data_IF_929463944700
#
_entry.id   IF_929463944700
#
_cell.length_a   1.000
_cell.length_b   1.000
_cell.length_c   1.000
_cell.angle_alpha   90.00
_cell.angle_beta   90.00
_cell.angle_gamma   90.00
#
_symmetry.space_group_name_H-M   'P 1'
#
loop_
_entity.id
_entity.type
_entity.pdbx_description
1 polymer ?
#
# COMPACT_ATOMS: atom_id res chain seq x y z
N UNK A 1 62.17 34.48 -17.26
CA UNK A 1 60.83 33.92 -16.26
C UNK A 1 60.12 32.97 -16.73
N UNK A 2 60.11 31.84 -17.17
CA UNK A 2 58.87 31.02 -17.18
C UNK A 2 58.99 29.74 -16.58
N UNK A 3 58.32 29.50 -15.16
CA UNK A 3 58.03 28.71 -14.62
C UNK A 3 56.91 27.58 -15.77
N UNK A 4 57.33 26.48 -16.06
CA UNK A 4 56.85 25.20 -16.39
C UNK A 4 56.24 24.35 -14.88
N UNK A 5 54.78 24.42 -14.90
CA UNK A 5 54.23 23.79 -13.80
C UNK A 5 54.06 22.60 -14.15
N UNK A 6 54.91 21.03 -13.88
CA UNK A 6 54.38 20.08 -14.07
C UNK A 6 52.76 20.00 -13.50
N UNK A 7 52.17 18.83 -14.94
CA UNK A 7 50.84 18.56 -14.17
C UNK A 7 50.56 17.61 -13.33
N UNK A 8 49.70 17.66 -11.86
CA UNK A 8 49.71 16.79 -11.31
C UNK A 8 49.26 15.76 -11.53
N UNK A 9 50.03 14.44 -11.44
CA UNK A 9 49.29 13.41 -11.84
C UNK A 9 48.28 12.77 -10.55
N UNK A 10 46.87 12.51 -11.03
CA UNK A 10 45.98 12.21 -10.60
C UNK A 10 46.24 10.35 -10.23
N UNK A 11 47.02 10.01 -9.34
CA UNK A 11 46.83 9.10 -8.59
C UNK A 11 45.64 8.59 -8.60
N UNK A 12 44.93 7.54 -9.55
CA UNK A 12 43.88 6.56 -9.69
C UNK A 12 44.17 5.54 -8.26
N UNK A 13 42.80 5.37 -7.32
CA UNK A 13 43.23 4.54 -6.13
C UNK A 13 43.43 3.05 -6.88
N UNK A 14 44.40 1.89 -5.90
CA UNK A 14 44.59 0.67 -6.86
C UNK A 14 43.09 0.05 -6.83
N UNK A 15 42.66 -1.58 -7.26
CA UNK A 15 41.54 -2.05 -7.37
C UNK A 15 40.83 -2.52 -5.96
N UNK A 16 42.30 -3.12 -5.45
CA UNK A 16 42.72 -3.15 -3.38
C UNK A 16 41.73 -2.66 -2.62
N UNK A 17 41.98 -1.35 -3.14
CA UNK A 17 41.55 -0.17 -1.98
C UNK A 17 40.44 0.39 -2.60
N UNK A 18 39.99 0.44 -3.60
CA UNK A 18 38.57 0.69 -3.97
C UNK A 18 37.62 -0.82 -3.46
N UNK A 19 37.69 -2.23 -3.37
CA UNK A 19 37.36 -3.14 -3.07
C UNK A 19 37.36 -3.08 -1.44
N UNK A 20 38.16 -2.66 -0.96
CA UNK A 20 38.18 -2.33 0.68
C UNK A 20 37.09 -1.31 0.82
N UNK A 21 37.44 -0.04 0.39
CA UNK A 21 36.79 1.11 0.68
C UNK A 21 35.14 0.61 0.44
N UNK A 22 34.73 -0.19 -0.60
CA UNK A 22 33.35 -0.65 -0.75
C UNK A 22 32.82 -1.06 -0.08
N UNK A 23 33.83 -2.28 0.49
CA UNK A 23 33.20 -3.19 1.29
C UNK A 23 33.29 -2.53 2.76
N UNK A 24 33.74 -1.81 3.25
CA UNK A 24 33.97 -0.99 4.47
C UNK A 24 32.45 0.36 4.60
N UNK A 25 32.46 0.13 3.38
CA UNK A 25 30.79 1.18 3.29
C UNK A 25 29.68 0.45 3.40
N UNK A 26 29.89 -0.88 2.92
CA UNK A 26 28.47 -1.96 3.13
C UNK A 26 28.43 -2.25 3.99
N UNK A 27 29.56 -2.09 5.35
CA UNK A 27 29.39 -2.57 6.82
C UNK A 27 28.99 -1.50 7.58
N UNK A 28 29.03 -0.47 7.22
CA UNK A 28 28.39 0.90 7.51
C UNK A 28 26.78 0.43 7.52
N UNK A 29 26.36 0.17 6.31
CA UNK A 29 25.01 0.17 6.01
C UNK A 29 24.56 -1.25 6.65
N UNK A 30 24.78 -1.82 6.96
CA UNK A 30 24.43 -3.46 7.61
C UNK A 30 24.44 -2.84 8.88
N UNK A 31 25.43 -2.44 9.74
CA UNK A 31 25.15 -1.50 10.93
C UNK A 31 24.23 -0.39 11.19
N UNK A 32 24.46 0.65 10.14
CA UNK A 32 23.07 1.45 10.58
C UNK A 32 21.98 0.37 10.60
N UNK A 33 21.79 -0.48 9.09
CA UNK A 33 20.22 -0.87 8.85
C UNK A 33 19.95 -1.52 10.63
N UNK A 34 20.61 -2.75 11.13
CA UNK A 34 20.91 -3.67 12.34
C UNK A 34 20.63 -2.63 13.67
N UNK A 35 20.60 -1.30 13.35
CA UNK A 35 20.42 -0.17 14.65
C UNK A 35 18.78 0.05 14.58
N UNK A 36 18.66 0.46 13.68
CA UNK A 36 17.12 1.07 13.27
C UNK A 36 16.09 -0.30 13.19
N UNK A 37 16.81 -1.49 12.90
CA UNK A 37 15.74 -2.69 12.59
C UNK A 37 15.41 -3.22 14.01
N UNK A 38 16.83 -3.39 14.90
CA UNK A 38 16.63 -3.64 16.14
C UNK A 38 15.54 -2.96 17.09
N UNK A 39 15.50 -1.61 16.87
CA UNK A 39 14.65 -0.79 17.70
C UNK A 39 13.24 -0.64 17.27
N UNK A 40 12.94 -1.41 16.38
CA UNK A 40 11.40 -1.54 16.04
C UNK A 40 11.09 -2.91 16.07
N UNK A 41 11.91 -3.77 16.15
CA UNK A 41 11.60 -5.46 16.28
C UNK A 41 11.23 -5.81 17.85
N UNK A 42 10.51 -4.59 18.92
CA UNK A 42 10.14 -5.44 20.35
C UNK A 42 9.05 -6.06 20.04
N UNK A 43 10.08 -7.93 19.83
CA UNK A 43 9.45 -8.99 20.08
C UNK A 43 8.09 -9.15 20.63
N UNK A 44 6.74 -10.03 20.10
CA UNK A 44 5.20 -10.45 20.27
C UNK A 44 5.14 -10.94 21.76
N UNK A 45 6.47 -11.31 22.91
CA UNK A 45 6.08 -11.69 23.66
C UNK A 45 5.48 -11.81 24.95
N UNK A 46 4.94 -9.80 24.81
CA UNK A 46 3.79 -9.42 25.46
C UNK A 46 2.54 -9.58 25.35
N UNK A 47 1.82 -11.19 25.35
CA UNK A 47 0.56 -10.87 25.99
C UNK A 47 -0.49 -9.84 26.44
N UNK A 48 0.15 -8.60 26.56
CA UNK A 48 -0.68 -7.60 27.10
C UNK A 48 -1.44 -7.25 25.81
N UNK A 49 -2.79 -7.61 25.45
CA UNK A 49 -3.85 -7.32 25.06
C UNK A 49 -4.13 -5.58 24.69
N UNK A 50 -2.94 -5.21 25.29
CA UNK A 50 -2.72 -2.88 25.70
C UNK A 50 -1.70 -2.73 25.21
N UNK A 51 -0.94 -3.72 24.45
CA UNK A 51 0.43 -2.95 23.81
C UNK A 51 0.31 -1.65 23.37
N UNK A 52 0.08 -0.70 23.65
CA UNK A 52 0.47 0.95 22.47
C UNK A 52 1.71 0.33 21.93
N UNK A 53 2.27 -0.99 21.39
CA UNK A 53 2.75 -1.08 20.37
C UNK A 53 3.18 0.09 19.28
N UNK A 54 4.16 0.68 19.68
CA UNK A 54 4.56 2.12 18.36
C UNK A 54 4.35 1.62 17.04
N UNK A 55 3.47 2.26 16.66
CA UNK A 55 3.30 2.23 15.43
C UNK A 55 4.35 2.55 14.55
N UNK A 56 4.76 2.36 13.73
CA UNK A 56 6.32 2.76 12.87
C UNK A 56 5.83 4.24 11.85
N UNK A 57 5.07 4.38 11.54
CA UNK A 57 3.65 4.98 10.76
C UNK A 57 2.37 5.67 11.00
N UNK A 58 3.01 5.80 12.41
CA UNK A 58 2.01 7.00 13.10
C UNK A 58 2.76 8.41 12.77
N UNK A 59 1.86 9.28 12.95
CA UNK A 59 1.94 10.68 12.50
C UNK A 59 2.98 11.81 13.08
N UNK A 60 3.31 11.26 14.34
CA UNK A 60 4.38 11.56 15.17
C UNK A 60 5.80 10.93 14.74
N UNK A 61 5.85 9.83 13.64
CA UNK A 61 6.96 8.92 13.58
C UNK A 61 7.18 9.16 12.17
N UNK A 62 6.58 10.13 11.45
CA UNK A 62 6.81 9.68 9.73
C UNK A 62 8.68 9.70 9.22
N UNK A 63 8.86 10.75 10.36
CA UNK A 63 10.63 10.88 9.74
C UNK A 63 11.42 9.36 9.95
N UNK A 64 10.93 8.95 10.92
CA UNK A 64 11.43 7.35 11.61
C UNK A 64 10.97 6.44 10.54
N UNK A 65 9.55 6.47 9.98
CA UNK A 65 9.75 5.29 9.11
C UNK A 65 9.63 5.63 7.90
N UNK A 66 10.56 7.06 7.27
CA UNK A 66 11.05 7.24 5.76
C UNK A 66 12.54 6.44 6.16
N UNK A 67 13.20 6.86 7.63
CA UNK A 67 14.50 5.80 7.63
C UNK A 67 14.15 4.67 7.67
N UNK A 68 13.90 3.71 8.17
CA UNK A 68 13.36 2.88 8.39
C UNK A 68 13.43 1.87 6.65
N UNK A 69 12.52 2.56 5.88
CA UNK A 69 12.31 2.44 4.84
C UNK A 69 13.68 2.64 3.69
N UNK A 70 14.30 3.89 3.85
CA UNK A 70 15.68 3.93 3.26
C UNK A 70 16.49 2.66 3.85
N UNK A 71 16.72 2.47 4.88
CA UNK A 71 17.62 1.39 5.78
C UNK A 71 17.30 0.16 5.43
N UNK A 72 16.51 0.13 4.50
CA UNK A 72 16.08 -1.54 4.30
C UNK A 72 16.66 -1.54 2.58
N UNK A 73 16.46 -0.22 2.33
CA UNK A 73 17.23 -0.19 0.84
C UNK A 73 18.42 -0.39 0.49
N UNK A 74 19.24 0.92 1.65
CA UNK A 74 20.86 0.54 1.81
C UNK A 74 21.17 -1.20 2.08
N UNK A 75 20.59 -1.90 2.91
CA UNK A 75 20.69 -2.89 3.34
C UNK A 75 20.80 -3.99 2.04
N UNK A 76 19.25 -3.80 1.55
CA UNK A 76 19.49 -4.52 0.40
C UNK A 76 20.76 -4.50 -0.79
N UNK A 77 20.97 -2.97 -0.86
CA UNK A 77 22.29 -2.87 -1.84
C UNK A 77 23.45 -3.73 -1.47
N UNK A 78 23.84 -3.68 -0.30
CA UNK A 78 24.68 -4.41 0.71
C UNK A 78 24.40 -6.28 0.56
N UNK A 79 23.79 -6.27 0.64
CA UNK A 79 23.45 -7.75 0.15
C UNK A 79 23.69 -7.82 -1.35
N UNK A 80 23.35 -7.35 -2.57
CA UNK A 80 23.60 -7.55 -3.91
C UNK A 80 25.22 -7.32 -3.41
N UNK A 81 25.87 -6.32 -3.26
CA UNK A 81 27.04 -6.46 -2.98
C UNK A 81 27.89 -7.73 -2.83
N UNK A 82 27.86 -8.15 -1.69
CA UNK A 82 27.91 -9.49 -0.67
C UNK A 82 27.78 -10.49 -1.51
N UNK A 83 26.68 -10.88 -2.24
CA UNK A 83 26.14 -11.77 -3.17
C UNK A 83 27.31 -11.72 -4.45
N UNK A 84 27.57 -10.70 -5.06
CA UNK A 84 28.58 -10.65 -6.17
C UNK A 84 30.00 -10.72 -5.70
N UNK A 85 30.64 -10.52 -4.83
CA UNK A 85 31.60 -10.69 -4.56
C UNK A 85 32.30 -11.71 -2.74
N UNK A 86 31.52 -11.62 -2.01
CA UNK A 86 31.60 -12.56 -1.51
C UNK A 86 30.65 -13.86 -0.71
N UNK A 87 30.25 -14.40 -1.42
CA UNK A 87 29.03 -15.17 -0.79
C UNK A 87 29.38 -16.06 0.58
N UNK A 88 30.12 -15.96 1.09
CA UNK A 88 30.17 -16.67 2.02
C UNK A 88 30.61 -16.17 3.71
N UNK A 89 30.72 -14.49 3.02
CA UNK A 89 30.29 -13.35 4.37
C UNK A 89 29.94 -13.90 5.17
N UNK A 90 30.07 -13.73 6.68
CA UNK A 90 29.16 -13.67 7.96
C UNK A 90 27.80 -12.31 7.94
N UNK A 91 28.30 -11.18 7.08
CA UNK A 91 27.89 -10.04 6.68
C UNK A 91 26.40 -9.97 5.88
N UNK A 92 26.58 -11.58 4.82
CA UNK A 92 25.56 -11.39 4.01
C UNK A 92 24.26 -12.21 4.51
N UNK A 93 24.87 -13.32 5.41
CA UNK A 93 23.46 -14.02 6.56
C UNK A 93 23.57 -13.21 7.52
N UNK A 94 24.11 -12.36 7.88
CA UNK A 94 23.78 -11.11 9.03
C UNK A 94 22.44 -10.18 8.40
N UNK A 95 22.98 -9.33 7.34
CA UNK A 95 22.01 -8.46 6.67
C UNK A 95 20.42 -9.39 5.88
N UNK A 96 20.68 -10.87 5.36
CA UNK A 96 19.75 -11.89 5.35
C UNK A 96 18.90 -11.62 6.60
N UNK A 97 19.15 -11.96 7.72
CA UNK A 97 18.28 -12.16 9.03
C UNK A 97 17.54 -10.46 9.34
N UNK A 98 18.61 -9.60 8.53
CA UNK A 98 17.76 -8.66 9.40
C UNK A 98 16.63 -8.07 8.33
N UNK A 99 17.07 -8.26 6.90
CA UNK A 99 15.78 -8.01 5.55
C UNK A 99 14.79 -8.99 6.28
N UNK A 100 14.80 -10.09 6.93
CA UNK A 100 13.58 -11.11 7.35
C UNK A 100 12.59 -10.40 8.35
N UNK A 101 13.55 -9.94 9.54
CA UNK A 101 12.87 -9.34 10.38
C UNK A 101 12.34 -7.72 10.20
N UNK A 102 12.59 -7.03 9.15
CA UNK A 102 12.74 -5.81 8.40
C UNK A 102 11.03 -6.02 7.67
N UNK A 103 10.83 -7.29 6.83
CA UNK A 103 9.89 -7.69 5.89
C UNK A 103 8.83 -7.83 7.30
N UNK A 104 9.03 -8.74 8.28
CA UNK A 104 7.80 -9.05 9.16
C UNK A 104 7.49 -7.80 9.70
N UNK A 105 8.44 -6.93 10.34
CA UNK A 105 8.07 -5.57 10.58
C UNK A 105 6.77 -4.88 9.63
N UNK A 106 7.14 -4.51 8.44
CA UNK A 106 6.55 -3.92 7.14
C UNK A 106 4.87 -4.54 6.76
N UNK A 107 5.14 -6.09 6.96
CA UNK A 107 3.84 -6.31 6.55
C UNK A 107 2.74 -6.33 8.38
N UNK A 108 2.99 -6.12 9.20
CA UNK A 108 2.56 -6.00 10.33
C UNK A 108 1.81 -4.68 10.14
N UNK A 109 2.98 -3.18 9.54
CA UNK A 109 2.67 -2.01 9.71
C UNK A 109 1.42 -1.97 8.76
N UNK A 110 1.49 -2.69 7.63
CA UNK A 110 0.71 -2.55 6.77
C UNK A 110 -0.66 -3.18 6.68
N UNK A 111 -0.77 -4.16 7.49
CA UNK A 111 -1.74 -4.93 8.43
C UNK A 111 -2.65 -3.65 9.00
N UNK A 112 -1.32 -3.04 9.92
CA UNK A 112 -2.10 -1.96 10.82
C UNK A 112 -3.03 -0.88 10.12
N UNK A 113 -2.50 -0.46 9.17
CA UNK A 113 -2.74 0.94 8.32
C UNK A 113 -4.35 0.17 7.72
N UNK A 114 -4.18 -0.84 6.80
CA UNK A 114 -5.18 -1.66 6.27
C UNK A 114 -6.12 -1.56 7.25
N UNK A 115 -6.17 -2.30 8.44
CA UNK A 115 -7.06 -2.31 9.62
C UNK A 115 -7.93 -1.16 10.53
N UNK A 116 -6.61 -0.38 10.36
CA UNK A 116 -7.60 1.29 11.54
C UNK A 116 -7.89 1.47 10.46
N UNK A 117 -7.54 1.90 9.18
CA UNK A 117 -8.23 2.81 8.49
C UNK A 117 -9.47 2.14 7.49
N UNK A 118 -10.43 0.92 7.93
CA UNK A 118 -11.42 0.43 7.41
C UNK A 118 -12.65 1.40 7.00
N UNK A 119 -12.42 2.65 7.89
CA UNK A 119 -13.82 3.59 7.69
C UNK A 119 -13.25 5.00 6.62
N UNK A 120 -11.69 5.00 6.58
CA UNK A 120 -11.30 6.12 6.14
C UNK A 120 -10.83 5.60 4.61
N UNK A 121 -10.57 4.36 4.30
CA UNK A 121 -10.13 3.39 2.89
C UNK A 121 -11.75 3.12 2.00
N UNK A 122 -12.60 3.11 3.06
CA UNK A 122 -13.89 2.72 2.28
C UNK A 122 -13.73 3.77 0.83
N UNK A 123 -14.34 2.99 0.14
CA UNK A 123 -14.38 3.03 -1.26
C UNK A 123 -15.12 4.61 -2.34
N UNK A 124 -15.74 4.94 -1.11
CA UNK A 124 -16.93 6.54 -1.25
C UNK A 124 -15.16 7.47 -0.58
N UNK A 125 -14.54 7.42 -0.05
CA UNK A 125 -13.67 8.42 0.96
C UNK A 125 -12.32 8.21 -0.34
N UNK A 126 -12.14 6.81 -0.48
CA UNK A 126 -11.07 6.80 -1.81
C UNK A 126 -11.11 7.45 -2.76
N UNK A 127 -12.63 7.39 -3.43
CA UNK A 127 -12.80 8.32 -4.72
C UNK A 127 -12.97 9.74 -4.39
N UNK A 128 -13.40 10.29 -3.33
CA UNK A 128 -13.38 11.83 -2.90
C UNK A 128 -12.03 12.39 -3.10
N UNK A 129 -11.17 11.37 -2.06
CA UNK A 129 -9.90 12.22 -2.34
C UNK A 129 -9.36 11.80 -3.34
N UNK A 130 -9.57 10.75 -4.58
CA UNK A 130 -8.64 11.52 -5.54
C UNK A 130 -9.26 11.91 -6.78
N UNK A 131 -10.44 12.63 -6.10
CA UNK A 131 -11.31 13.73 -7.31
C UNK A 131 -10.23 15.44 -6.71
N UNK A 132 -10.27 14.96 -5.46
CA UNK A 132 -9.62 16.42 -4.49
C UNK A 132 -8.24 16.52 -4.61
N UNK A 133 -7.34 15.64 -5.01
CA UNK A 133 -5.98 15.68 -5.38
C UNK A 133 -5.79 16.06 -6.73
N UNK A 134 -6.66 15.54 -7.97
CA UNK A 134 -7.19 15.95 -9.12
C UNK A 134 -6.99 17.44 -9.40
N UNK A 135 -8.03 18.60 -8.58
CA UNK A 135 -7.92 19.81 -8.60
C UNK A 135 -7.34 20.66 -7.91
N UNK A 136 -6.00 20.06 -7.77
CA UNK A 136 -4.40 20.60 -7.04
C UNK A 136 -4.05 20.94 -8.82
N UNK A 137 -3.90 20.51 -9.62
CA UNK A 137 -3.76 20.36 -11.28
C UNK A 137 -4.36 20.60 -12.42
N UNK A 138 -4.78 21.64 -12.01
CA UNK A 138 -6.08 22.36 -12.91
C UNK A 138 -6.61 21.49 -14.49
N UNK A 139 -7.31 21.46 -14.94
CA UNK A 139 -7.69 21.35 -16.14
C UNK A 139 -9.37 21.85 -16.45
N UNK A 140 -9.68 22.51 -17.02
CA UNK A 140 -11.25 22.87 -17.16
C UNK A 140 -11.74 21.66 -18.28
N UNK A 141 -12.68 20.86 -17.94
CA UNK A 141 -13.48 20.13 -18.54
C UNK A 141 -14.70 20.79 -18.23
N UNK A 142 -15.16 21.55 -19.39
CA UNK A 142 -16.96 21.76 -18.95
C UNK A 142 -18.05 20.32 -19.14
N UNK A 143 -18.17 20.01 -18.20
CA UNK A 143 -20.22 19.07 -18.57
C UNK A 143 -21.15 19.54 -17.28
N UNK A 144 -22.03 20.60 -18.05
CA UNK A 144 -22.84 20.90 -16.84
C UNK A 144 -23.99 19.38 -16.52
N UNK A 145 -24.35 19.70 -15.35
CA UNK A 145 -25.02 19.86 -14.63
C UNK A 145 -25.95 20.03 -13.15
N UNK A 146 -25.62 20.96 -12.39
CA UNK A 146 -26.76 20.89 -11.46
C UNK A 146 -27.07 20.05 -10.13
N UNK A 147 -26.65 20.78 -8.75
CA UNK A 147 -26.77 21.26 -7.95
C UNK A 147 -26.12 21.40 -6.76
N UNK A 148 -25.33 22.43 -5.74
CA UNK A 148 -25.44 23.01 -4.85
C UNK A 148 -24.44 22.58 -3.89
N UNK A 149 -23.99 24.46 -3.81
CA UNK A 149 -23.12 24.99 -2.93
C UNK A 149 -22.01 24.88 -2.82
N UNK A 150 -21.38 26.21 -3.87
CA UNK A 150 -20.09 26.97 -3.50
C UNK A 150 -19.58 27.00 -1.93
N UNK A 151 -18.38 26.78 -1.28
CA UNK A 151 -17.73 27.12 -0.12
C UNK A 151 -16.95 25.67 0.39
N UNK A 152 -15.52 26.52 0.28
CA UNK A 152 -14.37 25.68 0.47
C UNK A 152 -13.71 24.87 -0.13
N UNK A 153 -12.80 24.69 -0.68
CA UNK A 153 -11.53 24.04 -1.18
C UNK A 153 -10.98 23.92 -0.06
N UNK A 154 -11.26 23.58 1.06
CA UNK A 154 -10.73 22.81 2.29
C UNK A 154 -10.54 21.41 2.00
N UNK A 155 -9.73 20.54 1.84
CA UNK A 155 -9.42 19.16 1.88
C UNK A 155 -10.21 18.33 3.17
N UNK A 156 -11.49 17.82 3.46
CA UNK A 156 -11.94 17.63 4.70
C UNK A 156 -10.86 16.71 5.25
N UNK A 157 -10.66 16.34 6.69
CA UNK A 157 -9.62 15.61 7.77
C UNK A 157 -9.73 14.40 7.48
N UNK A 158 -11.24 13.79 6.91
CA UNK A 158 -11.41 12.31 6.60
C UNK A 158 -10.39 12.26 5.17
N UNK A 159 -10.48 12.98 3.90
CA UNK A 159 -10.02 13.10 2.53
C UNK A 159 -8.32 13.07 3.34
N UNK A 160 -7.84 13.75 3.71
CA UNK A 160 -6.40 14.18 4.45
C UNK A 160 -5.95 12.75 4.97
N UNK A 161 -6.60 12.53 6.24
CA UNK A 161 -6.58 10.31 7.19
C UNK A 161 -6.12 9.78 5.56
N UNK A 162 -7.13 9.73 4.87
CA UNK A 162 -7.14 8.68 3.50
C UNK A 162 -6.04 9.22 3.28
N UNK A 163 -5.77 10.27 2.79
CA UNK A 163 -4.40 10.35 1.57
C UNK A 163 -3.10 9.98 2.10
N UNK A 164 -2.82 10.39 3.80
CA UNK A 164 -1.47 10.04 4.73
C UNK A 164 -1.79 8.24 4.65
N UNK A 165 -2.61 7.55 4.63
CA UNK A 165 -2.56 6.28 4.71
C UNK A 165 -2.36 5.68 3.70
N UNK A 166 -2.85 6.05 2.44
CA UNK A 166 -2.55 5.59 0.91
C UNK A 166 -1.23 5.79 0.78
N UNK A 167 -0.54 6.87 1.03
CA UNK A 167 0.77 6.90 1.08
C UNK A 167 1.95 5.95 2.02
N UNK A 168 1.53 5.90 2.92
CA UNK A 168 2.48 4.86 3.76
C UNK A 168 1.97 3.41 3.04
N UNK A 169 0.89 3.05 2.62
CA UNK A 169 0.47 1.67 2.35
C UNK A 169 1.46 1.69 1.11
N UNK A 170 0.90 3.16 -0.13
CA UNK A 170 2.13 2.52 -1.35
C UNK A 170 3.84 2.99 -0.87
N UNK A 171 4.26 3.72 0.20
CA UNK A 171 5.62 3.39 0.43
C UNK A 171 6.41 2.39 0.69
N UNK A 172 5.29 1.37 1.87
CA UNK A 172 5.55 0.28 2.39
C UNK A 172 5.44 -1.03 1.66
N UNK A 173 4.39 -1.34 0.75
CA UNK A 173 4.03 -1.96 -0.81
C UNK A 173 5.41 -2.33 -2.08
N UNK A 174 5.34 -0.58 -2.10
CA UNK A 174 6.71 -0.42 -2.89
C UNK A 174 8.21 -0.88 -2.21
N UNK A 175 8.54 -0.67 -0.73
CA UNK A 175 9.77 -1.17 -0.43
C UNK A 175 9.68 -2.94 -0.25
N UNK A 176 8.42 -3.51 -0.13
CA UNK A 176 8.32 -4.64 0.23
C UNK A 176 8.73 -5.38 -0.98
N UNK A 177 7.84 -4.94 -1.93
CA UNK A 177 8.49 -5.68 -4.06
C UNK A 177 9.84 -5.59 -4.28
N UNK A 178 9.92 -4.34 -3.96
CA UNK A 178 11.78 -4.09 -4.27
C UNK A 178 12.50 -5.19 -3.56
N UNK A 179 11.95 -5.44 -2.70
CA UNK A 179 13.02 -6.67 -1.64
C UNK A 179 12.66 -7.92 -1.83
N UNK A 180 11.51 -8.14 -2.78
CA UNK A 180 11.26 -9.22 -3.45
C UNK A 180 10.26 -9.97 -2.25
N UNK A 181 9.40 -8.98 -1.55
CA UNK A 181 8.34 -9.66 -0.67
C UNK A 181 6.97 -9.48 -1.18
N UNK A 182 7.08 -9.15 -2.54
CA UNK A 182 5.35 -8.37 -3.29
C UNK A 182 3.85 -9.47 -2.73
N UNK A 183 4.43 -10.97 -2.87
CA UNK A 183 3.17 -11.86 -2.72
C UNK A 183 2.66 -11.89 -0.81
N UNK A 184 3.69 -11.36 -0.41
CA UNK A 184 3.29 -11.22 1.34
C UNK A 184 2.88 -10.21 1.52
N UNK A 185 3.19 -9.14 1.13
CA UNK A 185 2.44 -7.81 0.66
C UNK A 185 1.04 -8.09 0.34
N UNK A 186 0.60 -8.84 -1.24
CA UNK A 186 -0.22 -8.52 -1.93
C UNK A 186 -1.43 -9.76 -0.42
N UNK A 187 -1.14 -10.87 -0.07
CA UNK A 187 -1.68 -11.27 0.29
C UNK A 187 -2.16 -10.70 1.98
N UNK A 188 -2.10 -10.03 2.48
CA UNK A 188 -2.16 -9.18 3.50
C UNK A 188 -3.40 -8.18 2.80
N UNK A 189 -2.91 -7.60 2.03
CA UNK A 189 -3.63 -6.69 1.03
C UNK A 189 -5.10 -7.16 0.65
N UNK A 190 -5.64 -8.81 0.00
CA UNK A 190 -6.69 -9.05 -0.69
C UNK A 190 -7.13 -9.68 0.99
N UNK A 191 -6.67 -10.16 1.72
CA UNK A 191 -7.40 -10.55 2.77
C UNK A 191 -8.29 -9.52 3.58
N UNK A 192 -7.22 -8.74 3.79
CA UNK A 192 -8.21 -7.50 4.32
C UNK A 192 -9.45 -6.48 3.97
N UNK A 193 -8.89 -5.74 2.84
CA UNK A 193 -9.85 -5.20 1.16
C UNK A 193 -10.70 -6.42 0.87
N UNK A 194 -10.59 -7.74 0.76
CA UNK A 194 -11.86 -8.26 -0.03
C UNK A 194 -13.32 -8.74 1.65
N UNK A 195 -12.65 -8.88 2.87
CA UNK A 195 -13.29 -8.60 3.97
C UNK A 195 -14.16 -7.55 3.98
N UNK A 196 -13.70 -6.13 3.44
CA UNK A 196 -14.29 -5.23 3.70
C UNK A 196 -15.36 -5.06 2.30
N UNK A 197 -14.81 -5.05 1.48
CA UNK A 197 -15.64 -4.80 -0.05
C UNK A 197 -16.64 -6.22 0.21
N UNK A 198 -16.89 -6.86 0.57
CA UNK A 198 -17.52 -8.51 1.00
C UNK A 198 -19.00 -7.65 2.21
N UNK A 199 -18.48 -7.49 3.29
CA UNK A 199 -19.20 -6.71 4.14
C UNK A 199 -20.06 -5.57 3.60
N UNK A 200 -19.60 -4.71 2.84
CA UNK A 200 -20.31 -3.88 2.22
C UNK A 200 -21.43 -4.11 1.47
N UNK A 201 -20.66 -5.28 0.46
CA UNK A 201 -22.06 -5.48 -0.37
C UNK A 201 -22.77 -6.31 0.66
N UNK A 202 -22.78 -7.28 1.17
CA UNK A 202 -23.88 -7.64 2.07
C UNK A 202 -24.24 -6.25 2.69
N UNK A 203 -24.17 -5.29 3.08
CA UNK A 203 -25.05 -4.31 3.56
C UNK A 203 -25.78 -3.88 2.53
N UNK A 204 -25.27 -3.76 1.07
CA UNK A 204 -26.19 -2.63 0.35
C UNK A 204 -27.06 -3.97 -0.05
N UNK A 205 -27.33 -5.43 0.49
CA UNK A 205 -28.35 -6.15 0.06
C UNK A 205 -28.27 -6.46 -1.35
N UNK A 206 -27.31 -6.97 -1.50
CA UNK A 206 -27.14 -7.01 -3.09
C UNK A 206 -27.10 -8.56 -3.24
N UNK A 207 -27.24 -9.53 -2.20
CA UNK A 207 -27.10 -10.71 -1.90
C UNK A 207 -28.51 -11.18 -1.70
N UNK A 208 -29.43 -10.69 -2.23
CA UNK A 208 -30.60 -10.95 -2.23
C UNK A 208 -31.66 -11.76 -2.63
N UNK A 209 -31.01 -12.92 -3.12
CA UNK A 209 -30.60 -13.98 -3.64
C UNK A 209 -32.24 -14.44 -4.01
N UNK A 210 -33.03 -14.08 -4.92
CA UNK A 210 -34.53 -14.82 -5.06
C UNK A 210 -34.07 -16.04 -6.00
N UNK A 211 -35.30 -16.79 -5.35
CA UNK A 211 -35.12 -18.02 -6.39
C UNK A 211 -36.03 -17.91 -7.93
N UNK A 212 -36.63 -18.81 -8.72
CA UNK A 212 -37.74 -18.47 -9.44
C UNK A 212 -38.28 -18.96 -9.23
N UNK A 213 -38.76 -19.53 -8.25
CA UNK A 213 -39.75 -19.86 -7.64
C UNK A 213 -40.65 -19.10 -6.47
N UNK A 214 -39.75 -18.02 -6.02
CA UNK A 214 -39.93 -17.02 -5.34
C UNK A 214 -40.49 -15.47 -6.55
N UNK A 215 -39.90 -15.42 -7.30
CA UNK A 215 -39.86 -14.21 -8.44
C UNK A 215 -41.73 -14.64 -8.93
N UNK A 216 -41.86 -15.96 -9.00
CA UNK A 216 -43.45 -15.98 -9.96
C UNK A 216 -44.76 -16.20 -8.79
N UNK A 217 -43.83 -16.10 -8.08
CA UNK A 217 -44.97 -16.08 -6.61
C UNK A 217 -45.84 -14.10 -6.02
N UNK A 218 -44.34 -13.74 -6.65
CA UNK A 218 -44.50 -12.56 -6.04
C UNK A 218 -45.51 -11.35 -6.57
N UNK A 219 -46.09 -10.34 -5.88
CA UNK A 219 -47.09 -9.71 -6.91
C UNK A 219 -46.31 -8.41 -7.44
N UNK A 220 -46.29 -7.96 -8.79
CA UNK A 220 -45.66 -7.36 -9.54
C UNK A 220 -45.35 -6.18 -8.69
N UNK A 221 -45.92 -5.37 -8.05
CA UNK A 221 -45.54 -4.48 -7.59
C UNK A 221 -44.76 -4.69 -6.17
N UNK A 222 -44.29 -5.67 -6.19
CA UNK A 222 -42.95 -5.93 -5.20
C UNK A 222 -41.82 -6.46 -5.74
N UNK A 223 -42.07 -7.14 -6.70
CA UNK A 223 -41.25 -7.26 -7.60
C UNK A 223 -40.45 -6.06 -8.40
N UNK A 224 -40.85 -4.89 -8.58
CA UNK A 224 -40.81 -3.85 -9.25
C UNK A 224 -40.23 -2.72 -7.84
N UNK A 225 -40.74 -3.10 -6.99
CA UNK A 225 -39.57 -2.29 -6.03
C UNK A 225 -38.40 -2.87 -5.58
N UNK A 226 -38.41 -4.32 -5.77
CA UNK A 226 -37.06 -5.31 -5.45
C UNK A 226 -35.86 -4.70 -6.57
N UNK A 227 -36.17 -5.00 -8.03
CA UNK A 227 -35.81 -4.51 -8.91
C UNK A 227 -34.73 -2.89 -8.75
N UNK A 228 -35.81 -2.28 -8.19
CA UNK A 228 -35.34 -0.86 -8.75
C UNK A 228 -34.25 -0.64 -7.22
N UNK A 229 -34.50 -1.15 -6.03
CA UNK A 229 -33.54 -1.21 -4.99
C UNK A 229 -32.52 -2.05 -5.44
N UNK A 230 -32.50 -3.39 -5.66
CA UNK A 230 -31.79 -4.33 -7.03
C UNK A 230 -30.90 -3.17 -7.57
N UNK A 231 -31.15 -2.11 -8.65
CA UNK A 231 -30.39 -1.55 -9.38
C UNK A 231 -29.62 -0.54 -8.61
N UNK A 232 -30.19 -0.15 -7.49
CA UNK A 232 -29.57 0.98 -6.81
C UNK A 232 -28.65 0.67 -6.23
N UNK A 233 -28.57 -0.65 -5.29
CA UNK A 233 -27.46 -1.19 -4.67
C UNK A 233 -26.22 -1.41 -5.66
N UNK A 234 -27.00 -2.20 -7.07
CA UNK A 234 -25.58 -2.49 -8.20
C UNK A 234 -25.12 -1.43 -8.35
N UNK A 235 -25.44 -0.41 -8.76
CA UNK A 235 -25.03 1.27 -8.99
C UNK A 235 -23.92 1.89 -7.83
N UNK A 236 -24.88 1.88 -6.96
CA UNK A 236 -23.70 2.08 -5.80
C UNK A 236 -22.14 0.61 -5.54
N UNK A 237 -22.78 -0.18 -5.71
CA UNK A 237 -21.38 -1.25 -5.49
C UNK A 237 -20.62 -0.91 -6.54
N UNK A 238 -20.82 -0.56 -8.12
CA UNK A 238 -20.04 -0.36 -9.19
C UNK A 238 -19.38 1.01 -9.23
N UNK A 239 -20.27 2.13 -8.78
CA UNK A 239 -19.81 3.95 -8.69
C UNK A 239 -19.32 3.77 -7.66
N UNK A 240 -19.08 2.75 -6.48
CA UNK A 240 -18.20 3.12 -5.56
C UNK A 240 -17.31 2.46 -4.87
N UNK A 241 -17.98 1.36 -4.84
CA UNK A 241 -16.97 0.15 -3.91
C UNK A 241 -16.14 -0.46 -4.71
N UNK A 242 -16.28 -0.70 -5.58
CA UNK A 242 -15.27 -1.05 -7.34
C UNK A 242 -14.42 -0.19 -7.79
N UNK A 243 -15.53 0.87 -8.05
CA UNK A 243 -13.72 2.28 -8.71
C UNK A 243 -13.15 2.83 -7.40
N UNK A 244 -13.78 2.68 -6.24
CA UNK A 244 -12.58 3.05 -4.96
C UNK A 244 -11.62 1.98 -4.79
N UNK A 245 -11.97 0.71 -5.11
CA UNK A 245 -10.80 -0.11 -4.97
C UNK A 245 -10.04 -0.63 -5.97
N UNK A 246 -10.41 0.02 -7.16
CA UNK A 246 -9.56 0.45 -8.27
C UNK A 246 -8.56 1.43 -8.22
N UNK A 247 -9.23 2.11 -7.26
CA UNK A 247 -8.04 3.51 -7.18
C UNK A 247 -6.48 2.65 -6.13
N UNK A 248 -7.58 2.27 -4.96
CA UNK A 248 -6.74 2.22 -4.05
C UNK A 248 -5.12 0.98 -4.66
N UNK A 249 -6.07 0.12 -4.99
CA UNK A 249 -5.12 -1.30 -6.19
C UNK A 249 -3.95 -0.65 -6.97
N UNK A 250 -4.31 0.42 -8.04
CA UNK A 250 -3.55 1.65 -8.99
C UNK A 250 -2.63 1.95 -8.01
N UNK A 251 -2.97 2.82 -6.61
CA UNK A 251 -1.84 3.41 -6.14
C UNK A 251 -0.76 2.57 -5.22
N UNK A 252 -1.43 1.53 -4.70
CA UNK A 252 -0.57 0.85 -3.72
C UNK A 252 0.36 -0.75 -4.52
N UNK A 253 -0.22 -0.96 -5.93
CA UNK A 253 0.20 -1.75 -6.64
C UNK A 253 1.18 -0.77 -7.84
N UNK A 254 1.27 0.46 -7.70
CA UNK A 254 2.08 1.20 -9.03
C UNK A 254 2.99 0.67 -9.51
N UNK A 255 3.98 0.05 -8.62
CA UNK A 255 5.31 -0.47 -9.09
C UNK A 255 5.03 -1.56 -9.40
N UNK A 256 4.24 -2.24 -9.79
CA UNK A 256 3.60 -3.46 -9.99
C UNK A 256 2.37 -4.37 -10.48
N UNK A 257 2.51 -3.94 -12.03
CA UNK A 257 1.42 -3.62 -12.80
C UNK A 257 0.40 -5.16 -12.69
N UNK A 258 0.87 -6.38 -12.83
CA UNK A 258 0.58 -7.99 -12.42
C UNK A 258 0.00 -7.74 -10.85
N UNK A 259 0.41 -7.41 -10.39
CA UNK A 259 -0.02 -7.35 -9.19
C UNK A 259 -1.52 -6.74 -8.69
N UNK A 260 -1.50 -5.19 -9.08
CA UNK A 260 -2.87 -4.35 -9.21
C UNK A 260 -3.72 -5.04 -9.94
N UNK A 261 -3.33 -5.40 -11.03
CA UNK A 261 -4.46 -6.22 -11.80
C UNK A 261 -5.11 -7.27 -11.22
N UNK A 262 -4.44 -8.30 -10.57
CA UNK A 262 -4.52 -10.09 -9.64
C UNK A 262 -5.60 -9.20 -8.49
N UNK A 263 -4.67 -8.53 -7.88
CA UNK A 263 -5.41 -7.39 -6.90
C UNK A 263 -6.60 -7.57 -6.76
N UNK A 264 -7.15 -6.49 -7.70
CA UNK A 264 -8.68 -6.12 -8.16
C UNK A 264 -9.39 -7.46 -8.79
N UNK A 265 -8.88 -7.59 -9.14
CA UNK A 265 -9.81 -9.58 -9.62
C UNK A 265 -10.02 -9.89 -8.55
N UNK A 266 -8.96 -10.95 -7.69
CA UNK A 266 -9.38 -11.38 -7.05
C UNK A 266 -10.35 -10.53 -5.55
N UNK A 267 -10.20 -9.62 -5.47
CA UNK A 267 -11.45 -8.70 -4.60
C UNK A 267 -12.75 -8.67 -5.38
N UNK A 268 -12.73 -8.40 -6.35
CA UNK A 268 -13.83 -7.96 -6.71
C UNK A 268 -14.61 -8.90 -7.92
N UNK A 269 -13.88 -10.09 -7.79
CA UNK A 269 -14.58 -10.89 -8.86
C UNK A 269 -15.94 -11.54 -8.61
N UNK A 270 -15.87 -12.15 -7.45
CA UNK A 270 -16.98 -12.93 -6.59
C UNK A 270 -18.18 -11.71 -6.01
N UNK A 271 -18.14 -10.59 -5.92
CA UNK A 271 -19.02 -9.79 -5.45
C UNK A 271 -19.78 -8.87 -6.70
N UNK A 272 -18.57 -8.77 -7.62
CA UNK A 272 -19.57 -8.87 -8.96
C UNK A 272 -20.17 -9.67 -9.63
N UNK A 273 -19.85 -10.87 -9.55
CA UNK A 273 -20.75 -12.16 -9.63
C UNK A 273 -21.89 -11.94 -9.33
N UNK A 274 -21.71 -11.83 -7.79
CA UNK A 274 -23.53 -11.63 -7.02
C UNK A 274 -24.09 -10.29 -7.48
N UNK A 275 -23.51 -9.42 -7.63
CA UNK A 275 -23.90 -8.05 -8.06
C UNK A 275 -24.86 -8.13 -9.34
N UNK A 276 -23.94 -8.94 -10.32
CA UNK A 276 -24.64 -8.72 -11.78
C UNK A 276 -25.66 -9.58 -11.78
N UNK A 277 -25.78 -10.87 -10.92
CA UNK A 277 -26.70 -11.94 -10.96
C UNK A 277 -28.18 -11.16 -10.49
N UNK A 278 -29.37 -10.67 -10.99
CA UNK A 278 -30.34 -10.07 -10.57
C UNK A 278 -30.76 -11.76 -9.77
N UNK A 279 -31.65 -11.48 -8.61
CA UNK A 279 -32.44 -12.45 -8.12
C UNK A 279 -33.30 -13.15 -8.95
#
# INVERSE_FOLDING_TARGET
>A
MFHKQSPSSSRNPSPHHRHKFSETLMDDRIEIAQALISKWDVSPNSDSLYCNISNLFAADNRHEAKQYLNSIRELQTAMQYYISHEPTSENLDLAQNLMQIAMKRLEREFYIILRSNRQHLDPESVSRASRSSVSEFGDESEEEEEESRAGEDSISAVELFSMSAMEDLKAISDCMISAGYGKECMKIYKSIRKSIVDEALYHLNVDSRLSFAQIQKMAWEVLEVKIKTWLNAVMVAVKTLFYGERILCDLVFSSSPSMRESCFADITTEGAHVSLCFP
#
